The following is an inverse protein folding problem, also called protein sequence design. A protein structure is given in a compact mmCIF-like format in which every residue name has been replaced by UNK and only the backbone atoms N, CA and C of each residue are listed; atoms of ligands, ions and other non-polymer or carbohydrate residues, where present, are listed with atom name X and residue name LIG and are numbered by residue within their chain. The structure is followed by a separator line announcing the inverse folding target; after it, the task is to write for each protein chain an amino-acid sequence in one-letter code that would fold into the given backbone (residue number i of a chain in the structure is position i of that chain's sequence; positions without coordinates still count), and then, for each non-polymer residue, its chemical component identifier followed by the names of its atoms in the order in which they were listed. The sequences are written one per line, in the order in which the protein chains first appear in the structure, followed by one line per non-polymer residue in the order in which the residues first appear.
data_IF_428231063030
#
_entry.id   IF_428231063030
#
_cell.length_a   1.000
_cell.length_b   1.000
_cell.length_c   1.000
_cell.angle_alpha   90.00
_cell.angle_beta   90.00
_cell.angle_gamma   90.00
#
_symmetry.space_group_name_H-M   'P 1'
#
loop_
_entity.id
_entity.type
_entity.pdbx_description
1 polymer ?
#
# COMPACT_ATOMS: atom_id res chain seq x y z
N UNK A 1 0.11 1.32 26.63
CA UNK A 1 0.58 1.51 25.32
C UNK A 1 -0.67 0.73 24.36
N UNK A 2 -0.86 1.05 23.20
CA UNK A 2 -2.02 0.62 22.46
C UNK A 2 -1.32 0.82 21.21
N UNK A 3 -0.36 0.01 20.63
CA UNK A 3 0.05 -0.19 19.41
C UNK A 3 -0.77 -1.09 18.42
N UNK A 4 -0.46 -0.06 17.05
CA UNK A 4 -1.02 -0.69 15.70
C UNK A 4 -2.77 -0.44 15.60
N UNK A 5 -2.60 0.90 16.66
CA UNK A 5 -4.03 1.46 17.37
C UNK A 5 -5.24 1.73 15.89
N UNK A 6 -4.52 1.69 14.76
CA UNK A 6 -5.41 1.54 13.43
C UNK A 6 -6.27 0.46 13.29
N UNK A 7 -6.15 -0.71 14.04
CA UNK A 7 -6.83 -1.82 14.16
C UNK A 7 -7.97 -1.93 14.11
N UNK A 8 -8.33 -0.38 15.44
CA UNK A 8 -9.48 -0.56 15.72
C UNK A 8 -10.71 -0.06 14.98
N UNK A 9 -10.40 0.95 14.26
CA UNK A 9 -10.93 1.13 13.15
C UNK A 9 -11.53 -0.13 11.80
N UNK A 10 -12.84 0.53 11.99
CA UNK A 10 -13.65 -0.89 10.42
C UNK A 10 -12.72 0.16 8.98
N UNK A 11 -12.87 0.94 9.30
CA UNK A 11 -12.21 2.09 8.17
C UNK A 11 -10.52 1.92 7.86
N UNK A 12 -10.25 1.55 8.80
CA UNK A 12 -8.82 1.06 8.48
C UNK A 12 -8.46 -0.30 7.68
N UNK A 13 -6.93 -0.41 7.00
CA UNK A 13 -6.62 -1.32 5.78
C UNK A 13 -6.66 -2.96 6.53
N UNK A 14 -6.50 -2.72 8.32
CA UNK A 14 -6.20 -4.04 8.88
C UNK A 14 -7.01 -4.26 10.19
N UNK A 15 -8.22 -3.92 9.67
CA UNK A 15 -9.76 -3.81 11.26
C UNK A 15 -9.57 -5.40 11.91
N UNK A 16 -9.36 -5.11 13.15
CA UNK A 16 -9.40 -6.14 13.86
C UNK A 16 -10.25 -6.34 15.29
N UNK A 17 -10.99 -6.91 14.94
CA UNK A 17 -12.81 -6.83 16.13
C UNK A 17 -11.96 -6.92 17.38
N UNK A 18 -10.96 -7.46 17.59
CA UNK A 18 -10.44 -7.82 19.16
C UNK A 18 -9.77 -7.06 19.96
N UNK A 19 -9.38 -6.05 19.04
CA UNK A 19 -8.99 -4.66 19.37
C UNK A 19 -10.20 -3.59 20.17
N UNK A 20 -11.12 -3.72 19.95
CA UNK A 20 -12.40 -3.47 20.19
C UNK A 20 -12.74 -3.65 21.86
N UNK A 21 -12.24 -4.76 22.06
CA UNK A 21 -12.13 -5.24 23.75
C UNK A 21 -10.58 -4.63 24.46
N UNK A 22 -9.85 -4.07 24.11
CA UNK A 22 -9.00 -2.95 24.73
C UNK A 22 -9.72 -2.41 25.45
N UNK A 23 -10.91 -1.04 25.40
CA UNK A 23 -11.03 -0.28 25.85
C UNK A 23 -11.63 -1.04 27.29
N UNK A 24 -12.90 -2.17 27.69
CA UNK A 24 -12.90 -2.99 28.43
C UNK A 24 -12.30 -3.49 29.26
N UNK A 25 -11.06 -3.69 28.70
CA UNK A 25 -9.97 -4.34 29.36
C UNK A 25 -9.35 -3.03 30.36
N UNK A 26 -9.14 -2.11 29.65
CA UNK A 26 -8.57 -1.00 30.33
C UNK A 26 -9.28 -0.66 31.71
N UNK A 27 -10.38 -0.70 31.50
CA UNK A 27 -11.83 0.08 32.19
C UNK A 27 -11.63 -1.17 33.66
N UNK A 28 -11.09 -2.35 33.48
CA UNK A 28 -10.69 -3.37 34.46
C UNK A 28 -9.39 -3.42 35.62
N UNK A 29 -8.55 -2.57 34.36
CA UNK A 29 -7.04 -2.71 35.11
C UNK A 29 -7.26 -1.01 35.92
N UNK A 30 -7.85 -0.15 35.61
CA UNK A 30 -8.08 0.64 36.49
C UNK A 30 -7.32 1.66 35.62
N UNK A 31 -7.45 3.36 36.64
CA UNK A 31 -6.98 4.51 36.17
C UNK A 31 -5.45 4.37 35.47
N UNK A 32 -5.11 4.27 33.93
CA UNK A 32 -3.42 4.49 33.83
C UNK A 32 -3.60 5.41 32.89
N UNK A 33 -2.53 5.99 32.83
CA UNK A 33 -2.14 7.10 31.45
C UNK A 33 -2.34 5.72 30.20
N UNK A 34 -2.82 6.46 28.83
CA UNK A 34 -3.33 5.75 28.01
C UNK A 34 -2.16 5.96 26.61
N UNK A 35 -1.82 5.55 26.30
CA UNK A 35 -0.80 6.12 24.89
C UNK A 35 -1.70 5.24 23.57
N UNK A 36 -1.97 5.47 22.57
CA UNK A 36 -2.13 4.88 21.34
C UNK A 36 -1.55 5.33 20.13
N UNK A 37 -0.23 4.41 19.39
CA UNK A 37 0.39 4.48 18.75
C UNK A 37 -0.06 4.07 17.10
N UNK A 38 0.02 4.53 15.86
CA UNK A 38 0.02 3.73 14.62
C UNK A 38 0.92 4.94 13.73
N UNK A 39 1.24 3.82 12.64
CA UNK A 39 2.03 4.48 11.38
C UNK A 39 1.32 5.49 9.83
N UNK A 40 0.26 4.57 10.41
CA UNK A 40 -1.13 4.58 9.08
C UNK A 40 -2.77 5.21 10.00
N UNK A 41 -2.74 6.21 9.84
CA UNK A 41 -4.28 6.33 10.46
C UNK A 41 -4.27 7.98 9.37
N UNK A 42 -5.72 7.31 8.58
CA UNK A 42 -6.02 8.63 7.90
C UNK A 42 -7.19 9.35 8.77
N UNK A 43 -7.50 10.74 8.63
CA UNK A 43 -8.28 12.01 9.78
C UNK A 43 -9.85 10.60 10.24
N UNK A 44 -10.45 9.96 9.34
CA UNK A 44 -11.19 9.30 10.19
C UNK A 44 -10.72 8.14 10.71
N UNK A 45 -9.84 7.24 10.62
CA UNK A 45 -8.99 6.22 11.18
C UNK A 45 -8.82 7.01 12.85
N UNK A 46 -8.19 8.29 12.71
CA UNK A 46 -7.58 9.16 13.95
C UNK A 46 -8.82 9.03 14.73
N UNK A 47 -10.26 9.63 14.41
CA UNK A 47 -11.23 10.12 15.12
C UNK A 47 -11.90 8.94 15.74
N UNK A 48 -11.57 7.65 14.92
CA UNK A 48 -12.08 6.26 15.10
C UNK A 48 -11.25 5.90 16.31
N UNK A 49 -10.21 5.80 16.55
CA UNK A 49 -9.04 5.02 17.33
C UNK A 49 -9.40 6.28 18.96
N UNK A 50 -9.38 7.28 18.57
CA UNK A 50 -10.02 8.30 19.69
C UNK A 50 -11.28 8.27 20.80
N UNK A 51 -12.32 7.68 19.85
CA UNK A 51 -13.56 7.65 19.74
C UNK A 51 -13.35 6.30 20.30
N UNK A 52 -13.50 4.91 19.96
CA UNK A 52 -13.44 3.82 20.63
C UNK A 52 -12.51 3.56 22.33
N UNK A 53 -11.33 4.10 22.20
CA UNK A 53 -10.21 4.14 23.36
C UNK A 53 -10.85 5.06 24.35
N UNK A 54 -12.38 5.82 24.08
CA UNK A 54 -12.56 7.05 25.16
C UNK A 54 -11.18 8.31 25.21
N UNK A 55 -10.45 8.57 23.97
CA UNK A 55 -9.61 9.71 24.28
C UNK A 55 -9.81 10.95 23.26
N UNK A 56 -11.13 11.28 23.65
CA UNK A 56 -11.70 11.67 22.53
C UNK A 56 -10.94 13.22 22.59
N UNK A 57 -10.42 13.65 24.12
CA UNK A 57 -9.93 14.75 24.64
C UNK A 57 -8.41 14.74 24.63
N UNK A 58 -7.61 13.72 23.84
CA UNK A 58 -6.21 13.36 24.26
C UNK A 58 -5.41 14.17 23.45
N UNK A 59 -4.67 14.74 23.60
CA UNK A 59 -3.61 15.25 22.51
C UNK A 59 -3.06 14.44 21.46
N UNK A 60 -3.51 15.05 20.43
CA UNK A 60 -2.51 14.32 18.75
C UNK A 60 -1.14 14.78 18.54
N UNK A 61 -0.12 13.55 18.51
CA UNK A 61 1.43 13.98 18.10
C UNK A 61 1.23 13.54 16.78
N UNK A 62 1.44 14.48 15.90
CA UNK A 62 1.84 13.65 14.14
C UNK A 62 2.84 14.26 13.38
N UNK A 63 3.57 13.38 13.09
CA UNK A 63 4.26 13.51 12.37
C UNK A 63 4.65 13.55 10.30
N UNK A 64 4.72 14.76 9.92
CA UNK A 64 4.50 14.63 8.79
C UNK A 64 4.38 13.17 7.84
N UNK A 65 3.73 12.30 6.92
CA UNK A 65 3.75 11.14 6.04
C UNK A 65 4.53 11.15 5.13
N UNK A 66 5.71 12.30 4.90
CA UNK A 66 6.67 12.41 3.66
C UNK A 66 7.92 12.00 4.08
N UNK A 67 8.21 11.14 2.98
CA UNK A 67 9.46 10.07 2.88
C UNK A 67 9.90 10.72 1.78
N UNK A 68 10.85 11.90 1.59
CA UNK A 68 11.34 12.82 0.30
C UNK A 68 12.70 12.10 -0.05
N UNK A 69 12.79 11.04 0.66
CA UNK A 69 14.11 9.71 -0.19
C UNK A 69 13.78 8.75 -0.63
N UNK A 70 12.11 8.68 -1.03
CA UNK A 70 11.54 7.65 -1.73
C UNK A 70 11.17 7.76 -2.86
N UNK A 71 11.55 7.20 -3.68
CA UNK A 71 11.05 7.50 -5.69
C UNK A 71 9.95 6.01 -5.70
N UNK A 72 8.86 6.85 -6.33
CA UNK A 72 7.52 6.24 -6.70
C UNK A 72 7.17 6.04 -7.99
N UNK A 73 7.12 4.73 -7.94
CA UNK A 73 6.73 4.39 -9.94
C UNK A 73 5.73 3.68 -10.05
N UNK A 74 5.09 3.54 -10.96
CA UNK A 74 3.99 2.75 -11.17
C UNK A 74 4.19 2.40 -12.61
N UNK A 75 4.56 0.92 -12.77
CA UNK A 75 4.70 0.68 -13.78
C UNK A 75 3.26 -0.38 -14.70
N UNK A 76 3.44 -0.58 -15.63
CA UNK A 76 2.13 -1.92 -16.55
C UNK A 76 2.71 -2.89 -15.88
N UNK A 77 1.57 -3.92 -15.53
CA UNK A 77 1.67 -4.78 -15.46
C UNK A 77 1.64 -5.95 -16.74
N UNK A 78 2.22 -6.31 -17.25
CA UNK A 78 2.86 -7.08 -18.21
C UNK A 78 3.10 -8.38 -18.52
N UNK A 79 3.14 -9.54 -19.36
CA UNK A 79 3.65 -10.78 -19.26
C UNK A 79 5.38 -10.69 -18.83
N UNK A 80 5.67 -9.97 -19.34
CA UNK A 80 7.56 -9.55 -19.16
C UNK A 80 7.80 -9.06 -17.26
N UNK A 81 6.58 -9.25 -16.64
CA UNK A 81 7.07 -8.64 -15.70
C UNK A 81 7.96 -9.44 -14.76
N UNK A 82 8.73 -10.49 -14.80
CA UNK A 82 9.57 -11.75 -13.92
C UNK A 82 10.99 -10.86 -14.59
N UNK A 83 10.78 -10.80 -15.95
CA UNK A 83 12.15 -10.27 -16.81
C UNK A 83 12.85 -8.27 -16.02
N UNK A 84 11.26 -7.87 -15.96
CA UNK A 84 11.51 -6.42 -15.53
C UNK A 84 12.47 -6.35 -14.36
N UNK A 85 12.04 -7.10 -13.74
CA UNK A 85 11.76 -7.47 -11.57
C UNK A 85 13.59 -7.76 -11.71
N UNK A 86 13.86 -8.64 -12.21
CA UNK A 86 15.27 -9.34 -12.52
C UNK A 86 15.74 -8.05 -13.65
N UNK A 87 15.82 -7.47 -14.44
CA UNK A 87 16.34 -6.41 -15.23
C UNK A 87 16.86 -5.45 -14.10
N UNK A 88 15.78 -5.30 -13.30
CA UNK A 88 16.05 -4.31 -12.61
C UNK A 88 16.78 -4.27 -11.49
N UNK A 89 16.88 -5.81 -10.75
CA UNK A 89 17.73 -6.04 -9.68
C UNK A 89 19.10 -6.01 -10.20
N UNK A 90 19.09 -6.66 -10.86
CA UNK A 90 20.81 -7.01 -11.52
C UNK A 90 21.06 -5.14 -12.05
N UNK A 91 20.42 -4.53 -12.30
CA UNK A 91 21.27 -2.99 -12.71
C UNK A 91 21.32 -2.18 -10.95
N UNK A 92 21.05 -2.82 -10.14
CA UNK A 92 20.94 -2.35 -8.59
C UNK A 92 21.58 -3.69 -7.58
N UNK A 93 22.88 -4.01 -8.13
CA UNK A 93 23.98 -4.94 -8.05
C UNK A 93 24.38 -4.17 -5.71
N UNK A 94 24.23 -5.49 -4.82
CA UNK A 94 24.26 -5.10 -4.02
C UNK A 94 23.18 -4.40 -3.08
N UNK A 95 21.89 -4.17 -3.38
CA UNK A 95 20.95 -3.39 -2.80
C UNK A 95 19.90 -4.72 -2.21
N UNK A 96 19.74 -4.45 -0.93
CA UNK A 96 18.87 -5.42 -0.60
C UNK A 96 16.84 -4.61 -0.79
N UNK A 97 16.16 -5.66 -1.20
CA UNK A 97 14.61 -5.57 -1.11
C UNK A 97 14.15 -6.24 -1.22
N UNK A 98 12.49 -5.66 -1.11
CA UNK A 98 11.76 -6.79 -0.47
C UNK A 98 10.42 -6.57 -1.59
N UNK A 99 10.22 -7.83 -2.23
CA UNK A 99 9.25 -7.86 -3.43
C UNK A 99 8.09 -8.54 -3.15
N UNK A 100 6.66 -7.66 -2.78
CA UNK A 100 5.05 -8.39 -1.98
C UNK A 100 4.36 -8.59 -3.32
N UNK A 101 3.86 -10.21 -3.28
CA UNK A 101 3.38 -11.02 -4.17
C UNK A 101 2.04 -10.95 -3.36
N UNK A 102 0.56 -11.49 -3.86
CA UNK A 102 -0.57 -11.54 -3.48
C UNK A 102 -0.34 -12.66 -3.08
N UNK A 103 0.05 -13.82 -3.85
CA UNK A 103 -0.41 -15.46 -3.58
C UNK A 103 1.17 -15.94 -2.75
N UNK A 104 0.82 -16.93 -1.93
CA UNK A 104 1.89 -17.87 -1.60
C UNK A 104 2.33 -18.59 -2.94
N UNK A 105 2.16 -19.25 -3.78
CA UNK A 105 2.42 -19.75 -4.65
C UNK A 105 3.13 -18.84 -5.53
N UNK A 106 2.91 -17.69 -6.25
CA UNK A 106 3.89 -16.67 -6.57
C UNK A 106 5.07 -16.17 -5.99
N UNK A 107 4.58 -16.13 -4.76
CA UNK A 107 6.22 -15.71 -3.76
C UNK A 107 7.15 -17.15 -4.08
N UNK A 108 6.99 -18.38 -3.84
CA UNK A 108 7.79 -19.77 -4.02
C UNK A 108 7.94 -19.46 -5.49
N UNK A 109 7.49 -19.61 -6.43
CA UNK A 109 7.67 -19.42 -8.01
C UNK A 109 8.25 -18.13 -8.34
N UNK A 110 8.82 -16.79 -8.03
CA UNK A 110 9.03 -15.84 -8.52
C UNK A 110 10.75 -16.02 -7.53
N UNK A 111 10.19 -16.36 -6.26
CA UNK A 111 12.08 -16.54 -5.54
C UNK A 111 12.74 -17.86 -6.25
N UNK A 112 11.96 -18.59 -6.86
CA UNK A 112 13.16 -19.60 -7.68
C UNK A 112 13.24 -19.39 -8.69
N UNK A 113 12.59 -18.37 -9.82
CA UNK A 113 12.65 -17.52 -10.69
C UNK A 113 14.56 -16.58 -10.04
N UNK A 114 13.58 -16.23 -9.12
CA UNK A 114 15.05 -14.81 -9.02
C UNK A 114 16.40 -15.84 -8.93
N UNK A 115 16.54 -17.04 -8.05
CA UNK A 115 17.63 -17.71 -7.79
C UNK A 115 18.36 -18.25 -8.99
N UNK A 116 17.48 -19.16 -9.82
CA UNK A 116 17.97 -19.73 -11.28
C UNK A 116 18.82 -18.35 -11.68
N UNK A 117 18.36 -16.74 -12.36
CA UNK A 117 18.71 -15.85 -12.41
C UNK A 117 20.20 -15.44 -11.69
N UNK A 118 20.56 -16.43 -10.74
CA UNK A 118 21.58 -16.05 -9.52
C UNK A 118 21.32 -14.57 -8.72
N UNK A 119 20.27 -14.59 -8.46
CA UNK A 119 19.97 -13.62 -7.41
C UNK A 119 19.48 -14.53 -6.30
N UNK A 120 20.49 -14.29 -5.21
CA UNK A 120 20.51 -14.66 -3.78
C UNK A 120 19.10 -14.12 -2.93
N UNK A 121 18.20 -14.74 -3.52
CA UNK A 121 16.54 -14.40 -2.88
C UNK A 121 15.51 -15.74 -2.33
N UNK A 122 14.96 -15.57 -1.09
CA UNK A 122 14.32 -16.36 -0.41
C UNK A 122 12.83 -16.23 -0.19
N UNK A 123 12.21 -16.93 0.02
CA UNK A 123 10.09 -16.83 -0.28
C UNK A 123 9.99 -17.22 1.63
N UNK A 124 9.36 -15.99 1.43
CA UNK A 124 8.45 -15.25 2.98
C UNK A 124 6.97 -15.54 2.93
N UNK A 125 6.60 -16.12 3.60
CA UNK A 125 5.07 -16.06 3.39
C UNK A 125 4.25 -17.54 4.95
N UNK A 126 3.10 -16.93 5.27
CA UNK A 126 2.76 -17.64 6.41
C UNK A 126 2.18 -19.15 6.03
N UNK A 127 2.54 -19.40 4.91
CA UNK A 127 2.17 -20.92 5.17
C UNK A 127 3.25 -21.58 5.18
N UNK A 128 4.65 -21.21 5.51
CA UNK A 128 6.31 -21.62 5.54
C UNK A 128 6.29 -22.71 7.14
N UNK A 129 6.70 -23.38 7.20
CA UNK A 129 7.20 -23.60 8.08
C UNK A 129 7.90 -22.53 9.08
N UNK A 130 7.76 -22.60 10.47
CA UNK A 130 8.20 -21.85 11.40
C UNK A 130 9.59 -21.28 11.20
N UNK A 131 10.60 -22.86 11.43
CA UNK A 131 12.06 -22.55 11.02
C UNK A 131 12.87 -21.97 10.34
N UNK A 132 12.25 -22.45 8.88
CA UNK A 132 12.55 -22.15 7.53
C UNK A 132 12.09 -20.58 7.83
N UNK A 133 10.75 -19.85 7.86
CA UNK A 133 10.52 -18.32 8.44
C UNK A 133 11.64 -17.83 8.82
N UNK A 134 11.50 -18.19 10.14
CA UNK A 134 12.60 -17.01 10.91
C UNK A 134 14.12 -17.22 10.04
N UNK A 135 14.07 -18.63 9.73
CA UNK A 135 15.75 -18.21 9.25
C UNK A 135 16.11 -17.54 8.08
N UNK A 136 14.72 -17.63 7.04
CA UNK A 136 14.75 -16.64 5.88
C UNK A 136 14.76 -15.02 6.33
N UNK A 137 14.13 -14.44 7.51
CA UNK A 137 14.42 -13.09 7.96
C UNK A 137 15.40 -13.28 8.98
N UNK A 138 15.94 -13.77 9.44
CA UNK A 138 17.23 -13.52 9.97
C UNK A 138 18.24 -13.37 8.98
N UNK A 139 18.33 -14.08 7.91
CA UNK A 139 19.13 -14.48 6.83
C UNK A 139 19.09 -12.80 6.33
N UNK A 140 18.02 -12.46 5.87
CA UNK A 140 17.84 -10.92 5.40
C UNK A 140 18.28 -10.26 6.09
N UNK A 141 17.98 -10.05 7.47
CA UNK A 141 18.44 -9.30 8.79
C UNK A 141 19.91 -8.94 9.09
N UNK A 142 20.49 -10.04 8.22
CA UNK A 142 21.74 -10.03 8.41
C UNK A 142 22.83 -10.29 7.21
N UNK A 143 21.89 -9.70 6.23
CA UNK A 143 22.98 -9.51 4.82
C UNK A 143 23.05 -10.59 4.15
N UNK A 144 22.82 -11.84 4.71
CA UNK A 144 22.77 -13.21 3.86
C UNK A 144 22.39 -13.08 3.08
N UNK A 145 20.99 -12.71 2.64
CA UNK A 145 20.07 -13.01 1.96
C UNK A 145 19.95 -11.35 0.94
N UNK A 146 19.71 -10.78 -0.17
CA UNK A 146 19.72 -10.04 -0.73
C UNK A 146 18.46 -9.17 -0.60
N UNK A 147 17.09 -10.29 -1.38
CA UNK A 147 16.15 -10.16 -1.72
C UNK A 147 15.42 -11.16 -0.82
N UNK A 148 14.10 -10.37 -0.51
CA UNK A 148 12.57 -11.54 0.06
C UNK A 148 11.70 -11.10 -0.86
N UNK A 149 11.30 -12.28 -1.36
CA UNK A 149 9.78 -12.44 -1.84
C UNK A 149 9.17 -12.48 -1.35
N UNK A 150 7.49 -11.93 -0.68
CA UNK A 150 6.90 -12.72 0.31
C UNK A 150 5.41 -12.11 0.38
N UNK A 151 4.78 -12.45 1.15
CA UNK A 151 3.12 -11.82 0.89
C UNK A 151 3.46 -10.80 2.00
N UNK A 152 2.36 -9.93 2.23
CA UNK A 152 2.10 -9.38 3.58
C UNK A 152 2.14 -9.71 5.00
N UNK A 153 2.42 -10.87 5.26
CA UNK A 153 3.07 -11.67 6.21
C UNK A 153 4.34 -11.14 6.82
N UNK A 154 5.15 -10.75 5.40
CA UNK A 154 6.65 -10.14 6.20
C UNK A 154 6.77 -8.57 6.37
N UNK A 155 5.93 -8.14 7.62
CA UNK A 155 5.48 -6.96 7.90
C UNK A 155 5.71 -6.77 8.93
N UNK A 156 5.18 -6.65 10.11
CA UNK A 156 5.10 -6.36 11.56
C UNK A 156 6.69 -7.22 12.05
N UNK A 157 7.16 -6.37 12.64
CA UNK A 157 8.72 -6.55 13.41
C UNK A 157 9.53 -6.75 12.53
N UNK A 158 9.66 -6.32 11.07
CA UNK A 158 11.35 -6.40 10.58
C UNK A 158 11.29 -4.68 10.36
N UNK A 159 12.79 -4.96 11.19
CA UNK A 159 13.31 -3.52 10.98
C UNK A 159 14.36 -3.46 10.12
N UNK A 160 14.78 -3.35 9.26
CA UNK A 160 15.76 -3.87 8.44
C UNK A 160 16.22 -1.94 7.77
N UNK A 161 17.04 -1.15 8.24
CA UNK A 161 16.82 0.30 7.90
C UNK A 161 17.50 0.56 6.17
N UNK A 162 18.43 -0.12 6.28
CA UNK A 162 18.90 -0.36 4.50
C UNK A 162 18.12 -0.97 3.59
N UNK A 163 17.06 -1.06 3.45
CA UNK A 163 16.18 -1.57 2.35
C UNK A 163 16.46 -0.54 1.32
N UNK A 164 16.90 -0.84 0.21
CA UNK A 164 17.08 -0.10 -0.89
C UNK A 164 15.92 0.08 -2.03
N UNK A 165 14.53 -1.10 -2.04
CA UNK A 165 14.03 -1.12 -2.91
C UNK A 165 12.63 -1.97 -2.15
N UNK A 166 11.58 -2.05 -2.51
CA UNK A 166 10.16 -2.27 -2.30
C UNK A 166 9.75 -2.21 -3.91
N UNK A 167 8.98 -3.48 -3.82
CA UNK A 167 8.27 -3.75 -5.48
C UNK A 167 6.99 -4.23 -4.87
N UNK A 168 6.11 -4.12 -5.53
CA UNK A 168 4.52 -4.50 -5.83
C UNK A 168 4.83 -5.05 -6.74
N UNK A 169 4.43 -6.26 -6.97
CA UNK A 169 4.23 -7.44 -7.86
C UNK A 169 2.77 -7.67 -8.60
N UNK A 170 1.99 -7.24 -7.09
CA UNK A 170 0.62 -7.25 -7.47
C UNK A 170 -0.02 -5.68 -6.67
N UNK A 171 -0.69 -5.04 -6.98
CA UNK A 171 -1.46 -3.80 -6.38
C UNK A 171 -1.81 -4.48 -5.07
N UNK A 172 -1.02 -3.17 -3.85
CA UNK A 172 -1.93 -3.60 -2.68
C UNK A 172 -3.16 -3.30 -2.34
N UNK A 173 -4.24 -3.54 -1.55
CA UNK A 173 -5.71 -3.56 -1.09
C UNK A 173 -5.99 -2.54 -1.18
N UNK A 174 -4.74 -1.58 -0.27
CA UNK A 174 -5.34 -0.30 0.36
C UNK A 174 -4.13 0.56 -0.24
N UNK A 175 -4.53 2.23 0.10
CA UNK A 175 -3.07 2.88 0.23
C UNK A 175 -2.35 2.85 1.59
N UNK A 176 -2.88 2.35 2.49
CA UNK A 176 -2.41 2.41 3.97
C UNK A 176 -1.54 1.38 4.10
N UNK A 177 -1.79 -0.05 3.39
CA UNK A 177 -1.31 -1.10 3.14
C UNK A 177 0.33 -0.43 2.00
N UNK A 178 -0.16 -0.32 1.23
CA UNK A 178 0.59 0.38 0.03
C UNK A 178 2.16 1.26 1.03
N UNK A 179 1.45 2.48 1.51
CA UNK A 179 2.46 2.97 2.42
C UNK A 179 3.41 2.46 3.74
N UNK A 180 2.53 1.31 4.36
CA UNK A 180 2.93 0.73 5.83
C UNK A 180 4.61 -0.28 4.49
N UNK A 181 3.85 -0.78 3.63
CA UNK A 181 4.71 -1.39 2.90
C UNK A 181 5.72 -0.94 2.46
N UNK A 182 5.76 0.02 1.34
CA UNK A 182 7.17 1.29 0.90
C UNK A 182 7.66 2.01 1.80
N UNK A 183 6.85 2.17 3.02
CA UNK A 183 7.75 2.59 4.13
C UNK A 183 9.04 1.81 4.80
N UNK A 184 9.20 0.65 4.53
CA UNK A 184 10.22 -0.37 4.80
C UNK A 184 11.36 0.34 4.10
N UNK A 185 11.07 0.73 2.33
CA UNK A 185 12.53 1.29 2.21
C UNK A 185 13.10 2.50 2.77
N UNK A 186 14.73 2.83 2.58
CA UNK A 186 15.43 3.96 3.43
C UNK A 186 14.75 4.28 4.63
N UNK A 187 14.74 3.46 5.37
CA UNK A 187 14.95 3.95 7.09
C UNK A 187 15.36 4.42 7.70
N UNK A 188 16.93 4.35 7.60
CA UNK A 188 18.38 5.35 7.39
C UNK A 188 18.08 6.48 7.03
N UNK A 189 17.25 6.67 6.34
CA UNK A 189 17.20 8.14 5.27
C UNK A 189 17.71 7.81 3.59
N UNK A 190 18.61 7.17 3.59
CA UNK A 190 19.17 6.74 2.19
C UNK A 190 18.36 6.44 1.13
N UNK A 191 18.06 6.74 -0.12
CA UNK A 191 17.50 6.61 -1.19
C UNK A 191 16.62 5.22 -1.11
N UNK A 192 15.48 4.72 -1.12
CA UNK A 192 14.41 4.14 -1.54
C UNK A 192 13.37 4.31 -3.05
N UNK A 193 13.70 2.55 -3.96
CA UNK A 193 12.87 2.74 -4.40
C UNK A 193 11.40 1.71 -4.21
N UNK A 194 10.47 2.54 -4.49
CA UNK A 194 9.20 1.63 -4.70
C UNK A 194 8.39 1.99 -6.58
N UNK A 195 8.33 0.59 -6.25
CA UNK A 195 8.01 0.24 -8.25
C UNK A 195 6.54 -0.74 -7.47
N UNK A 196 5.59 -0.40 -7.97
CA UNK A 196 4.13 -1.18 -8.37
C UNK A 196 4.02 -1.50 -9.99
N UNK A 197 3.62 -2.52 -9.64
CA UNK A 197 3.44 -3.18 -11.08
C UNK A 197 1.45 -3.05 -11.10
N UNK A 198 0.74 -2.59 -12.32
CA UNK A 198 -0.57 -2.63 -12.20
C UNK A 198 -1.01 -2.95 -13.60
N UNK A 199 -2.35 -3.82 -13.35
CA UNK A 199 -3.19 -3.80 -14.42
C UNK A 199 -4.83 -3.78 -13.46
N UNK A 200 -5.61 -3.69 -14.55
CA UNK A 200 -6.99 -3.62 -14.28
C UNK A 200 -7.58 -5.23 -13.73
N UNK A 201 -6.51 -6.40 -13.86
CA UNK A 201 -7.02 -7.93 -14.05
C UNK A 201 -6.89 -8.04 -12.45
N UNK A 202 -5.90 -6.82 -12.03
CA UNK A 202 -5.91 -7.02 -10.61
C UNK A 202 -6.58 -6.44 -9.31
N UNK A 203 -7.85 -6.32 -9.98
CA UNK A 203 -8.64 -5.30 -8.98
C UNK A 203 -9.63 -6.72 -9.42
N UNK A 204 -9.88 -7.51 -10.38
CA UNK A 204 -10.91 -8.15 -10.63
C UNK A 204 -10.57 -9.46 -9.23
N UNK A 205 -8.97 -9.89 -9.32
CA UNK A 205 -8.56 -10.86 -8.37
C UNK A 205 -8.55 -10.51 -7.08
N UNK A 206 -8.72 -8.78 -6.32
CA UNK A 206 -8.60 -8.35 -5.15
C UNK A 206 -10.07 -8.41 -4.73
N UNK A 207 -11.04 -8.30 -5.45
CA UNK A 207 -12.51 -8.57 -5.59
C UNK A 207 -12.99 -9.80 -5.09
N UNK A 208 -12.27 -10.87 -5.77
CA UNK A 208 -12.36 -11.86 -4.85
C UNK A 208 -12.22 -12.69 -4.06
N UNK A 209 -11.07 -11.74 -2.95
CA UNK A 209 -10.38 -12.27 -1.90
C UNK A 209 -11.43 -12.04 -0.67
N UNK A 210 -12.36 -10.67 -1.04
CA UNK A 210 -13.34 -10.10 -0.12
C UNK A 210 -14.97 -10.57 -0.60
N UNK A 211 -15.03 -11.82 -1.48
CA UNK A 211 -16.27 -12.71 -1.71
C UNK A 211 -16.00 -13.36 -0.35
N UNK A 212 -17.66 -13.34 0.39
CA UNK A 212 -17.96 -14.11 1.98
C UNK A 212 -17.63 -13.86 2.85
N UNK A 213 -17.04 -12.49 2.60
CA UNK A 213 -16.87 -11.29 3.76
C UNK A 213 -18.37 -10.46 4.20
N UNK A 214 -18.39 -10.17 5.59
CA UNK A 214 -20.14 -9.21 5.72
C UNK A 214 -19.54 -8.65 4.53
N UNK A 215 -21.23 -8.00 4.45
CA UNK A 215 -21.79 -6.85 3.29
C UNK A 215 -20.88 -5.67 3.29
N UNK A 216 -20.90 -5.06 4.81
CA UNK A 216 -20.11 -3.93 4.99
C UNK A 216 -18.78 -3.88 4.84
N UNK A 217 -18.10 -4.69 5.76
CA UNK A 217 -16.58 -4.91 4.59
C UNK A 217 -16.41 -4.80 3.57
N UNK A 218 -17.10 -5.49 2.16
CA UNK A 218 -16.46 -6.02 1.27
C UNK A 218 -16.95 -4.46 0.64
N UNK A 219 -18.15 -3.67 1.28
CA UNK A 219 -17.85 -2.04 0.59
C UNK A 219 -16.70 -1.42 0.72
N UNK A 220 -16.40 -1.49 1.88
CA UNK A 220 -15.00 -0.74 2.66
C UNK A 220 -14.26 -1.20 2.00
N UNK A 221 -14.03 -2.61 1.69
CA UNK A 221 -12.65 -3.10 1.07
C UNK A 221 -12.60 -2.64 -0.64
N UNK A 222 -13.75 -2.94 -1.34
CA UNK A 222 -13.90 -2.29 -2.34
C UNK A 222 -14.01 -0.50 -3.03
N UNK A 223 -14.40 0.14 -1.53
CA UNK A 223 -14.03 1.43 -2.07
C UNK A 223 -12.85 1.82 -1.72
N UNK A 224 -11.18 1.46 -0.59
CA UNK A 224 -10.13 1.17 -0.56
C UNK A 224 -9.29 0.76 -1.78
N UNK A 225 -9.88 -0.43 -2.26
CA UNK A 225 -9.23 -0.59 -3.88
C UNK A 225 -9.54 0.33 -4.67
N UNK A 226 -10.78 0.97 -5.42
CA UNK A 226 -10.65 1.88 -5.86
C UNK A 226 -9.76 2.89 -5.75
N UNK A 227 -9.74 3.11 -4.57
CA UNK A 227 -8.72 4.27 -4.25
C UNK A 227 -6.95 4.23 -4.79
N UNK A 228 -6.79 2.76 -4.41
CA UNK A 228 -5.41 2.43 -4.58
C UNK A 228 -5.37 2.59 -6.39
N UNK A 229 -6.28 1.94 -7.25
CA UNK A 229 -6.22 1.91 -8.70
C UNK A 229 -6.04 3.15 -8.66
N UNK A 230 -7.23 4.44 -8.40
CA UNK A 230 -7.17 5.67 -8.98
C UNK A 230 -5.62 5.87 -8.51
N UNK A 231 -5.10 6.04 -7.61
CA UNK A 231 -3.59 6.31 -7.20
C UNK A 231 -2.49 5.33 -8.26
N UNK A 232 -2.99 4.50 -8.72
CA UNK A 232 -2.25 3.82 -9.86
C UNK A 232 -2.47 4.20 -11.33
N UNK A 233 -3.25 4.70 -11.72
CA UNK A 233 -3.52 5.37 -12.65
C UNK A 233 -3.73 6.42 -12.93
N UNK A 234 -3.96 7.37 -11.84
CA UNK A 234 -3.48 8.81 -12.21
C UNK A 234 -1.95 9.42 -12.58
N UNK A 235 -2.32 10.51 -13.43
CA UNK A 235 -1.34 11.33 -13.79
C UNK A 235 -0.04 12.71 -12.61
N UNK A 236 -0.85 12.50 -11.52
CA UNK A 236 -0.97 13.45 -10.68
C UNK A 236 0.38 12.94 -9.86
N UNK A 237 0.86 14.19 -8.97
CA UNK A 237 2.44 13.99 -8.18
C UNK A 237 1.79 12.36 -7.48
N UNK A 238 2.74 11.18 -7.51
CA UNK A 238 2.31 10.13 -6.22
C UNK A 238 2.56 10.47 -5.19
N UNK A 239 3.54 11.70 -4.60
CA UNK A 239 3.62 11.82 -3.10
C UNK A 239 2.76 12.78 -2.53
N UNK A 240 2.24 13.47 -3.48
CA UNK A 240 0.75 14.57 -3.54
C UNK A 240 -0.18 13.80 -3.24
N UNK A 241 -0.85 12.51 -3.87
CA UNK A 241 -1.58 11.96 -3.70
C UNK A 241 -1.69 10.96 -2.16
N UNK A 242 -0.54 10.50 -2.05
CA UNK A 242 -0.26 9.98 -0.63
C UNK A 242 -0.77 10.78 0.37
N UNK A 243 -0.40 12.05 0.03
CA UNK A 243 -0.14 12.72 1.66
C UNK A 243 -1.36 13.57 1.79
N UNK A 244 -2.22 13.78 0.23
CA UNK A 244 -3.57 14.18 0.44
C UNK A 244 -4.32 13.14 1.13
N UNK A 245 -4.22 11.51 1.10
CA UNK A 245 -4.41 10.29 0.81
C UNK A 245 -4.70 10.63 2.83
N UNK A 246 -4.09 10.62 3.39
CA UNK A 246 -3.68 10.91 4.98
C UNK A 246 -4.00 11.73 5.57
N UNK A 247 -4.51 13.05 4.42
CA UNK A 247 -5.19 14.51 5.48
C UNK A 247 -3.75 15.63 5.30
N UNK A 248 -2.65 15.36 4.40
CA UNK A 248 -1.64 16.14 4.84
C UNK A 248 -1.61 16.93 3.26
N UNK A 249 -1.52 18.17 3.40
CA UNK A 249 -1.33 19.04 2.59
C UNK A 249 -0.37 19.22 2.34
N UNK A 250 -0.02 19.26 0.39
CA UNK A 250 1.68 18.93 -0.28
C UNK A 250 1.17 20.21 -1.41
N UNK A 251 1.63 21.44 -0.95
CA UNK A 251 1.70 22.36 -1.97
C UNK A 251 2.91 22.60 -3.59
N UNK A 252 3.38 21.44 -3.09
CA UNK A 252 4.15 21.67 -4.77
C UNK A 252 3.70 20.37 -5.27
N UNK A 253 3.69 21.53 -6.81
CA UNK A 253 3.25 20.57 -7.67
C UNK A 253 3.97 19.61 -8.72
N UNK A 254 5.31 19.44 -8.18
CA UNK A 254 6.72 18.53 -8.58
C UNK A 254 7.34 18.64 -7.51
N UNK A 255 7.05 16.59 -7.33
CA UNK A 255 7.79 16.41 -6.21
C UNK A 255 9.74 16.11 -6.55
N UNK A 256 9.65 15.94 -7.88
CA UNK A 256 11.19 15.83 -8.39
C UNK A 256 11.65 14.29 -8.25
N UNK A 257 11.01 13.36 -7.42
CA UNK A 257 11.22 11.73 -6.97
C UNK A 257 9.71 10.78 -7.07
N UNK A 258 9.23 11.04 -8.19
CA UNK A 258 8.32 9.79 -9.01
C UNK A 258 8.39 9.76 -9.95
N UNK A 259 7.54 9.18 -10.75
CA UNK A 259 7.75 8.46 -12.18
C UNK A 259 6.84 9.77 -13.15
N UNK A 260 5.65 10.31 -12.45
CA UNK A 260 4.91 11.32 -13.02
C UNK A 260 5.41 12.64 -12.80
N UNK A 261 6.38 12.99 -11.84
CA UNK A 261 6.85 14.20 -12.15
C UNK A 261 8.30 14.02 -12.79
N UNK A 262 9.20 13.26 -13.18
CA UNK A 262 9.91 12.99 -13.72
C UNK A 262 9.72 12.45 -14.93
N UNK A 263 8.38 11.99 -15.51
CA UNK A 263 7.91 11.81 -16.98
C UNK A 263 6.62 12.14 -17.27
N UNK A 264 5.86 13.60 -16.71
CA UNK A 264 4.67 14.29 -16.96
C UNK A 264 4.01 13.93 -18.12
N UNK A 265 2.89 13.03 -17.91
CA UNK A 265 2.33 12.82 -19.47
C UNK A 265 1.61 14.63 -19.64
N UNK A 266 1.54 13.97 -21.59
CA UNK A 266 0.75 14.96 -21.99
C UNK A 266 -0.43 15.20 -21.51
N UNK A 267 -0.69 16.57 -21.34
CA UNK A 267 -2.18 17.20 -20.78
C UNK A 267 -3.14 17.67 -21.86
N UNK A 268 -4.07 17.79 -21.92
CA UNK A 268 -5.32 18.30 -22.42
C UNK A 268 -6.21 18.84 -22.05
N UNK A 269 -6.44 20.19 -22.50
CA UNK A 269 -7.67 20.93 -21.71
C UNK A 269 -9.12 20.22 -22.49
N UNK A 270 -9.39 19.84 -21.05
CA UNK A 270 -10.83 18.77 -20.98
C UNK A 270 -12.20 19.34 -20.59
N UNK A 271 -12.02 20.85 -20.63
CA UNK A 271 -12.87 21.33 -19.95
C UNK A 271 -14.36 21.07 -20.41
N UNK A 272 -14.15 21.73 -21.98
CA UNK A 272 -15.39 21.48 -22.46
C UNK A 272 -15.92 19.94 -22.66
N UNK A 273 -15.07 19.42 -23.22
CA UNK A 273 -15.14 17.50 -22.71
C UNK A 273 -16.17 17.36 -21.58
N UNK A 274 -15.39 17.41 -20.44
CA UNK A 274 -16.19 17.28 -19.37
C UNK A 274 -17.36 17.83 -19.07
N UNK A 275 -17.87 19.03 -19.43
CA UNK A 275 -18.86 19.68 -19.75
C UNK A 275 -20.18 18.48 -20.46
N UNK A 276 -19.80 18.09 -21.54
CA UNK A 276 -20.22 17.19 -22.67
C UNK A 276 -20.87 15.99 -21.57
N UNK A 277 -19.70 15.50 -20.97
CA UNK A 277 -20.19 13.98 -20.64
C UNK A 277 -21.05 14.18 -19.56
N UNK A 278 -20.77 15.54 -18.53
CA UNK A 278 -21.77 15.73 -17.13
C UNK A 278 -23.65 16.19 -18.14
N UNK A 279 -23.29 16.51 -19.01
CA UNK A 279 -24.83 17.25 -20.08
C UNK A 279 -25.38 15.36 -20.63
N UNK A 280 -24.08 14.51 -21.07
CA UNK A 280 -24.78 13.61 -21.34
C UNK A 280 -25.45 12.47 -20.02
N UNK A 281 -24.68 12.74 -19.06
CA UNK A 281 -25.30 11.77 -17.75
C UNK A 281 -26.35 12.50 -17.33
N UNK A 282 -26.54 13.61 -17.06
CA UNK A 282 -27.84 14.47 -16.64
C UNK A 282 -28.74 14.08 -17.60
N UNK A 283 -28.81 14.17 -19.04
CA UNK A 283 -29.78 13.55 -20.12
C UNK A 283 -30.18 12.35 -20.37
N UNK A 284 -29.35 11.57 -19.53
CA UNK A 284 -29.85 10.00 -19.50
C UNK A 284 -30.42 9.38 -18.25
N UNK A 285 -30.27 11.04 -16.92
CA UNK A 285 -30.88 10.16 -15.72
C UNK A 285 -29.94 9.37 -14.94
N UNK A 286 -28.93 9.47 -15.45
CA UNK A 286 -27.58 8.44 -14.54
C UNK A 286 -28.09 7.01 -14.67
N UNK A 287 -28.84 6.59 -15.47
CA UNK A 287 -29.23 5.52 -15.70
C UNK A 287 -28.70 4.46 -16.55
N UNK A 288 -27.43 4.99 -17.41
CA UNK A 288 -26.77 3.96 -18.15
C UNK A 288 -25.27 3.66 -17.84
N UNK A 289 -24.33 2.47 -18.40
CA UNK A 289 -23.16 2.44 -17.79
C UNK A 289 -21.76 3.47 -19.03
N UNK A 290 -21.25 3.64 -18.57
CA UNK A 290 -19.84 4.04 -19.47
C UNK A 290 -20.56 4.35 -20.41
N UNK A 291 -20.04 2.40 -20.83
CA UNK A 291 -19.61 2.88 -22.40
C UNK A 291 -20.93 3.29 -23.57
N UNK A 292 -22.03 3.42 -22.75
CA UNK A 292 -23.53 3.83 -23.69
C UNK A 292 -23.44 5.47 -23.47
N UNK A 293 -22.58 5.95 -22.56
CA UNK A 293 -22.40 7.49 -22.63
C UNK A 293 -21.41 7.85 -23.20
N UNK A 294 -20.45 7.11 -23.75
CA UNK A 294 -18.83 7.54 -24.72
C UNK A 294 -19.92 7.44 -26.23
N UNK A 295 -20.91 6.40 -26.53
CA UNK A 295 -21.47 6.26 -27.67
C UNK A 295 -22.66 7.49 -27.77
N UNK A 296 -23.13 7.80 -27.41
CA UNK A 296 -23.62 9.60 -27.24
C UNK A 296 -22.65 10.74 -27.76
N UNK A 297 -21.42 10.69 -26.75
CA UNK A 297 -20.33 11.46 -26.83
C UNK A 297 -19.96 11.69 -28.57
#
# INVERSE_FOLDING_TARGET
AVDEAHCISEWGHDFRPEYRRIRPIINEIGKAPLIALTATATPKVQHDIQKNLGMVDAQVFKSSFNRPNLYYEVRAKTANIDRDIIKFIKNNPEKSGIIYCLSRKKVEELAEILQANGINARPYHAGMDSLTRTKNQDDFLMEKVDVIVATIAFGMGIDKPDVRFVIHYDIPKSLEGYYQETGRAGRDGGEGQCITFYTNKDLQKLEKFMQGKPVAEQEIGKQLLLETAAYAESSVCRRKTLLHYFGEEYTEDNCGNCDNCLNPKKQVEAQELLCAVIEAIIAVKENFKADYIIDIL
#
